data_IF_543755233978
#
_entry.id   IF_543755233978
#
_cell.length_a   1.000
_cell.length_b   1.000
_cell.length_c   1.000
_cell.angle_alpha   90.00
_cell.angle_beta   90.00
_cell.angle_gamma   90.00
#
_symmetry.space_group_name_H-M   'P 1'
#
loop_
_entity.id
_entity.type
_entity.pdbx_description
1 polymer ?
#
# COMPACT_ATOMS: atom_id res chain seq x y z
N UNK A 1 -2.65 22.96 -18.59
CA UNK A 1 -3.03 22.10 -17.24
C UNK A 1 -1.85 22.00 -16.17
N UNK A 2 -1.34 22.56 -15.31
CA UNK A 2 -0.20 21.77 -14.10
C UNK A 2 -0.63 20.91 -13.69
N UNK A 3 0.37 19.68 -13.32
CA UNK A 3 0.14 18.90 -12.36
C UNK A 3 1.08 18.15 -11.51
N UNK A 4 0.85 18.25 -10.12
CA UNK A 4 1.94 17.80 -9.21
C UNK A 4 1.05 16.34 -8.47
N UNK A 5 2.54 15.15 -8.47
CA UNK A 5 1.68 14.15 -8.28
C UNK A 5 2.18 13.52 -7.21
N UNK A 6 2.34 13.51 -5.78
CA UNK A 6 2.99 13.11 -4.87
C UNK A 6 2.62 11.75 -4.48
N UNK A 7 3.67 10.99 -5.12
CA UNK A 7 3.36 9.46 -5.15
C UNK A 7 4.30 8.25 -4.74
N UNK A 8 5.69 9.34 -3.72
CA UNK A 8 6.86 8.82 -2.84
C UNK A 8 6.11 7.90 -1.52
N UNK A 9 6.64 6.62 -1.17
CA UNK A 9 6.29 5.77 0.08
C UNK A 9 6.73 4.74 -0.07
N UNK A 10 6.90 4.83 1.49
CA UNK A 10 8.06 3.57 1.90
C UNK A 10 7.33 3.14 2.98
N UNK A 11 7.50 1.76 3.34
CA UNK A 11 7.10 1.46 5.12
C UNK A 11 7.93 0.28 5.69
N UNK A 12 7.78 0.02 6.66
CA UNK A 12 8.26 -1.05 7.61
C UNK A 12 7.05 -1.65 8.05
N UNK A 13 7.65 -3.18 8.28
CA UNK A 13 6.85 -3.69 8.94
C UNK A 13 7.41 -4.76 10.05
N UNK A 14 7.37 -4.92 11.25
CA UNK A 14 7.64 -5.06 12.66
C UNK A 14 6.45 -4.75 13.70
N UNK A 15 6.85 -5.51 14.87
CA UNK A 15 6.12 -4.77 16.12
C UNK A 15 7.09 -3.52 16.08
N UNK A 16 6.25 -2.55 16.64
CA UNK A 16 6.40 -1.26 17.44
C UNK A 16 8.23 -0.98 18.32
N UNK A 17 8.38 -1.87 18.89
CA UNK A 17 8.89 -1.75 19.90
C UNK A 17 10.64 -2.76 19.87
N UNK A 18 9.90 -3.37 18.40
CA UNK A 18 11.09 -4.43 17.03
C UNK A 18 11.55 -3.51 16.45
N UNK A 19 11.03 -2.34 15.89
CA UNK A 19 11.60 -1.71 14.57
C UNK A 19 12.15 -0.54 15.06
N UNK A 20 13.32 -0.14 14.47
CA UNK A 20 14.50 1.11 14.92
C UNK A 20 13.07 2.26 14.88
N UNK A 21 13.23 3.26 15.96
CA UNK A 21 12.25 4.32 15.90
C UNK A 21 12.59 5.30 14.58
N UNK A 22 13.86 5.23 14.00
CA UNK A 22 14.71 6.16 13.33
C UNK A 22 13.43 5.56 11.44
N UNK A 23 13.51 4.32 11.87
CA UNK A 23 12.90 3.63 10.28
C UNK A 23 10.72 4.42 10.69
N UNK A 24 10.76 3.96 11.61
CA UNK A 24 9.37 4.92 11.86
C UNK A 24 9.24 5.98 11.53
N UNK A 25 10.32 7.20 11.77
CA UNK A 25 10.29 8.60 11.77
C UNK A 25 10.20 8.87 9.85
N UNK A 26 11.25 8.10 9.34
CA UNK A 26 11.86 8.15 8.10
C UNK A 26 10.61 7.95 7.32
N UNK A 27 9.91 6.57 8.12
CA UNK A 27 8.34 6.31 7.02
C UNK A 27 7.53 7.85 6.92
N UNK A 28 7.18 8.35 7.77
CA UNK A 28 6.22 9.66 8.61
C UNK A 28 6.94 11.29 7.68
N UNK A 29 8.11 10.93 7.34
CA UNK A 29 8.97 12.04 7.14
C UNK A 29 8.60 12.02 5.04
N UNK A 30 8.98 10.22 4.62
CA UNK A 30 8.52 10.44 3.10
C UNK A 30 7.21 10.61 3.06
N UNK A 31 6.25 9.64 3.72
CA UNK A 31 4.67 9.52 3.58
C UNK A 31 3.89 10.72 3.83
N UNK A 32 4.24 11.54 5.02
CA UNK A 32 3.47 12.31 5.14
C UNK A 32 4.28 14.23 4.94
N UNK A 33 5.38 14.27 5.64
CA UNK A 33 5.80 15.86 5.71
C UNK A 33 6.62 15.78 3.75
N UNK A 34 6.80 14.87 3.32
CA UNK A 34 7.17 14.64 1.68
C UNK A 34 6.20 15.04 1.10
N UNK A 35 4.85 14.95 1.25
CA UNK A 35 3.69 15.49 0.60
C UNK A 35 3.16 16.38 0.96
N UNK A 36 3.31 17.09 2.42
CA UNK A 36 3.48 18.62 2.65
C UNK A 36 4.50 19.36 1.96
N UNK A 37 5.34 19.31 1.89
CA UNK A 37 6.56 19.95 1.05
C UNK A 37 6.33 19.98 -0.20
N UNK A 38 5.81 18.87 -0.70
CA UNK A 38 5.53 18.43 -2.32
C UNK A 38 4.02 19.95 -2.19
N UNK A 39 3.28 20.06 -1.60
CA UNK A 39 1.96 21.16 -1.61
C UNK A 39 2.57 22.26 -1.48
N UNK A 40 3.28 22.56 -0.68
CA UNK A 40 3.55 23.80 0.01
C UNK A 40 4.41 24.71 -1.45
N UNK A 41 5.53 23.30 -2.23
CA UNK A 41 6.30 24.20 -3.00
C UNK A 41 5.39 24.49 -4.28
N UNK A 42 4.60 23.63 -4.66
CA UNK A 42 3.72 24.20 -5.91
C UNK A 42 2.43 24.74 -5.48
N UNK A 43 1.85 24.65 -4.31
CA UNK A 43 0.39 26.07 -4.31
C UNK A 43 0.67 27.34 -4.63
N UNK A 44 1.60 27.97 -4.22
CA UNK A 44 1.75 29.28 -4.88
C UNK A 44 1.61 29.88 -6.55
N UNK A 45 2.35 28.17 -6.98
CA UNK A 45 2.40 28.82 -8.04
C UNK A 45 0.89 28.37 -8.79
N UNK A 46 -0.21 27.27 -8.39
CA UNK A 46 -0.90 27.26 -9.07
C UNK A 46 -2.15 28.35 -8.85
N UNK A 47 -1.80 28.50 -7.61
CA UNK A 47 -2.64 29.97 -6.88
C UNK A 47 -2.60 31.48 -7.62
N UNK A 48 -1.05 31.53 -8.29
CA UNK A 48 -0.98 32.42 -9.40
C UNK A 48 -1.49 32.52 -10.73
N UNK A 49 -1.64 31.37 -11.27
CA UNK A 49 -1.87 31.26 -12.97
C UNK A 49 -3.45 30.76 -12.23
N UNK A 50 -3.86 30.66 -11.26
CA UNK A 50 -5.40 30.50 -10.98
C UNK A 50 -6.27 29.08 -11.38
N UNK A 51 -4.95 28.23 -11.47
CA UNK A 51 -5.79 26.45 -11.77
C UNK A 51 -4.35 25.75 -11.51
N UNK A 52 -4.79 24.23 -11.54
CA UNK A 52 -3.89 23.07 -11.16
C UNK A 52 -4.38 22.03 -10.04
N UNK A 53 -3.37 20.57 -10.45
CA UNK A 53 -4.16 19.72 -9.87
C UNK A 53 -3.04 19.38 -9.01
N UNK A 54 -3.16 18.99 -7.64
CA UNK A 54 -2.49 17.84 -7.03
C UNK A 54 -3.02 16.33 -6.97
N UNK A 55 -2.11 15.56 -7.24
CA UNK A 55 -2.36 14.20 -6.96
C UNK A 55 -1.84 13.55 -6.33
N UNK A 56 -2.50 13.09 -5.32
CA UNK A 56 -1.85 12.23 -4.31
C UNK A 56 -1.70 10.61 -4.34
N UNK A 57 -1.20 10.06 -4.14
CA UNK A 57 -1.34 8.47 -3.82
C UNK A 57 -1.17 7.95 -2.38
N UNK A 58 -2.49 7.71 -1.97
CA UNK A 58 -2.57 7.24 -0.94
C UNK A 58 -2.96 5.85 -0.57
N UNK A 59 -3.46 5.36 0.85
CA UNK A 59 -4.02 3.94 0.61
C UNK A 59 -4.96 3.87 1.46
N UNK A 60 -5.85 2.43 0.93
CA UNK A 60 -6.93 1.81 2.16
C UNK A 60 -6.43 1.98 3.47
N UNK A 61 -5.10 2.00 3.67
CA UNK A 61 -3.91 2.53 5.13
C UNK A 61 -4.53 3.58 5.98
N UNK A 62 -4.90 4.79 4.97
CA UNK A 62 -5.21 5.76 5.72
C UNK A 62 -6.71 5.67 6.29
N UNK A 63 -7.83 4.61 5.87
CA UNK A 63 -8.94 5.01 6.52
C UNK A 63 -8.85 3.58 7.85
N UNK A 64 -8.03 2.52 7.83
CA UNK A 64 -7.73 0.86 8.23
C UNK A 64 -6.33 1.14 8.96
N UNK A 65 -6.33 1.35 10.03
CA UNK A 65 -4.48 0.63 10.65
C UNK A 65 -4.09 -0.46 10.09
N UNK A 66 -2.72 -0.70 9.68
CA UNK A 66 -2.14 -2.15 9.31
C UNK A 66 -1.28 -2.48 10.83
N UNK A 67 -2.02 -2.70 11.46
CA UNK A 67 -0.92 -4.20 12.81
C UNK A 67 0.54 -4.11 12.27
N UNK A 68 1.15 -4.02 13.04
CA UNK A 68 2.95 -3.88 12.04
C UNK A 68 3.27 -3.23 11.60
N UNK A 69 2.31 -2.50 11.16
CA UNK A 69 2.63 -1.06 10.15
C UNK A 69 2.87 0.39 10.66
N UNK A 70 2.75 0.29 12.01
CA UNK A 70 2.19 1.59 12.66
C UNK A 70 2.81 2.97 12.14
N UNK A 71 4.34 3.03 11.93
CA UNK A 71 4.73 4.26 11.66
C UNK A 71 3.90 4.21 9.89
N UNK A 72 3.69 3.75 9.02
CA UNK A 72 2.74 3.94 8.02
C UNK A 72 1.61 4.12 8.24
N UNK A 73 0.89 3.10 9.11
CA UNK A 73 -0.58 3.88 9.43
C UNK A 73 -0.44 5.26 10.38
N UNK A 74 0.39 5.77 10.78
CA UNK A 74 0.18 7.02 11.38
C UNK A 74 0.39 8.14 9.86
N UNK A 75 1.02 7.75 9.37
CA UNK A 75 1.59 8.46 7.82
C UNK A 75 0.65 8.42 7.14
N UNK A 76 -0.45 7.71 7.07
CA UNK A 76 -1.70 7.71 5.59
C UNK A 76 -2.84 8.13 6.48
N UNK A 77 -2.98 8.07 8.30
CA UNK A 77 -3.76 8.93 8.60
C UNK A 77 -3.76 10.87 8.53
N UNK A 78 -2.27 10.61 9.15
CA UNK A 78 -1.73 11.85 8.90
C UNK A 78 -1.92 12.36 7.54
N UNK A 79 -1.31 11.88 6.18
CA UNK A 79 -1.51 12.17 5.39
C UNK A 79 -3.24 12.50 4.83
N UNK A 80 -4.46 11.35 4.95
CA UNK A 80 -5.89 12.05 4.92
C UNK A 80 -6.73 13.36 6.00
N UNK A 81 -5.78 13.30 7.02
CA UNK A 81 -6.69 14.44 7.68
C UNK A 81 -5.63 15.78 6.75
N UNK A 82 -4.62 16.00 6.73
CA UNK A 82 -3.75 16.93 5.58
C UNK A 82 -4.50 17.80 4.51
N UNK A 83 -5.06 16.45 3.85
CA UNK A 83 -5.47 16.39 2.63
C UNK A 83 -7.16 17.01 2.30
N UNK A 84 -7.71 16.66 3.79
CA UNK A 84 -9.31 16.83 3.74
C UNK A 84 -9.10 18.44 3.75
N UNK A 85 -8.51 19.42 5.31
CA UNK A 85 -7.89 20.16 5.40
C UNK A 85 -7.44 21.51 4.56
N UNK A 86 -6.47 20.79 3.53
CA UNK A 86 -6.15 21.44 2.27
C UNK A 86 -6.93 21.82 1.26
N UNK A 87 -8.13 20.76 0.96
CA UNK A 87 -9.22 20.98 0.50
C UNK A 87 -10.14 22.00 0.70
N UNK A 88 -10.11 21.75 2.17
CA UNK A 88 -11.34 23.31 3.29
C UNK A 88 -10.44 24.44 2.48
N UNK A 89 -9.44 24.37 2.61
CA UNK A 89 -8.94 26.06 2.45
C UNK A 89 -8.44 26.50 0.74
N UNK A 90 -9.01 25.18 0.11
CA UNK A 90 -8.84 25.73 -1.89
C UNK A 90 -10.03 25.72 -1.71
N UNK A 91 -11.06 25.84 -1.11
CA UNK A 91 -13.01 25.59 -1.70
C UNK A 91 -13.14 26.44 -2.45
N UNK A 92 -12.55 27.98 -2.58
CA UNK A 92 -12.93 29.03 -3.14
C UNK A 92 -12.39 29.18 -4.77
N UNK A 93 -10.81 28.29 -4.22
CA UNK A 93 -10.19 28.35 -5.56
C UNK A 93 -10.93 26.75 -6.25
N UNK A 94 -11.87 27.54 -7.40
CA UNK A 94 -12.51 26.43 -8.34
C UNK A 94 -11.82 25.44 -9.34
N UNK A 95 -10.62 26.25 -9.65
CA UNK A 95 -9.92 25.46 -10.68
C UNK A 95 -8.52 24.78 -10.34
N UNK A 96 -8.26 25.04 -8.82
CA UNK A 96 -7.46 23.69 -7.96
C UNK A 96 -7.65 22.87 -7.27
N UNK A 97 -7.28 21.30 -7.35
CA UNK A 97 -8.00 20.71 -7.43
C UNK A 97 -7.12 19.69 -6.41
N UNK A 98 -7.28 19.39 -5.31
CA UNK A 98 -6.89 18.03 -4.59
C UNK A 98 -6.96 16.68 -4.64
N UNK A 99 -6.80 16.00 -5.26
CA UNK A 99 -7.51 14.73 -5.87
C UNK A 99 -6.38 13.70 -4.77
N UNK A 100 -6.89 12.62 -4.29
CA UNK A 100 -6.55 11.58 -3.52
C UNK A 100 -6.80 10.28 -4.19
N UNK A 101 -6.13 9.55 -4.24
CA UNK A 101 -6.50 7.62 -4.93
C UNK A 101 -6.33 6.75 -3.70
N UNK A 102 -7.11 6.25 -3.74
CA UNK A 102 -6.73 4.92 -2.82
C UNK A 102 -6.64 3.45 -3.20
N UNK A 103 -5.38 3.39 -3.45
CA UNK A 103 -5.50 1.71 -4.35
C UNK A 103 -5.00 1.02 -3.25
N UNK A 104 -5.77 -0.21 -3.15
CA UNK A 104 -5.51 -1.67 -2.42
C UNK A 104 -4.38 -1.72 -2.57
N UNK A 105 -3.73 -3.25 -2.35
CA UNK A 105 -2.69 -3.80 -2.55
C UNK A 105 -2.40 -3.43 -4.11
N UNK A 106 -1.09 -3.16 -4.54
CA UNK A 106 -0.72 -2.72 -5.92
C UNK A 106 0.12 -4.11 -6.14
N UNK A 107 0.50 -4.77 -7.21
CA UNK A 107 1.11 -5.94 -7.75
C UNK A 107 2.61 -4.90 -7.93
N UNK A 108 3.49 -4.64 -7.25
CA UNK A 108 4.80 -3.94 -7.61
C UNK A 108 5.32 -4.53 -6.46
N UNK A 109 6.70 -4.40 -6.37
CA UNK A 109 7.94 -4.64 -5.99
C UNK A 109 7.55 -3.85 -4.55
N UNK A 110 6.78 -3.43 -4.09
CA UNK A 110 7.27 -2.14 -3.35
C UNK A 110 7.38 -3.18 -1.93
N UNK A 111 6.35 -4.26 -1.74
CA UNK A 111 6.57 -5.19 -0.27
C UNK A 111 7.79 -5.33 -0.36
N UNK A 112 8.26 -5.96 -0.96
CA UNK A 112 10.21 -6.18 -0.97
C UNK A 112 11.11 -5.13 -0.61
N UNK A 113 10.75 -4.04 -0.92
CA UNK A 113 11.69 -2.57 -0.28
C UNK A 113 10.95 -1.98 1.07
N UNK A 114 9.88 -2.63 1.48
CA UNK A 114 9.84 -2.40 3.10
C UNK A 114 10.60 -2.88 3.48
N UNK A 115 10.92 -1.98 5.08
CA UNK A 115 12.17 -2.42 6.10
C UNK A 115 11.39 -3.68 6.85
N UNK A 116 11.75 -4.77 7.04
CA UNK A 116 11.22 -6.19 7.53
C UNK A 116 12.08 -6.49 8.50
N UNK A 117 11.14 -6.54 9.24
CA UNK A 117 11.68 -6.83 11.21
C UNK A 117 10.83 -8.09 11.94
N UNK A 118 9.83 -8.54 10.92
CA UNK A 118 9.20 -9.71 11.35
C UNK A 118 9.34 -10.97 11.62
N UNK A 119 10.78 -11.29 10.88
CA UNK A 119 11.70 -12.86 10.57
C UNK A 119 11.04 -13.31 9.42
N UNK A 120 10.04 -12.77 9.06
CA UNK A 120 8.89 -13.39 8.03
C UNK A 120 8.78 -13.14 6.23
N UNK A 121 9.14 -14.02 5.57
CA UNK A 121 8.89 -13.13 4.37
C UNK A 121 7.56 -12.41 4.24
N UNK A 122 7.49 -11.10 3.64
CA UNK A 122 6.18 -9.89 3.45
C UNK A 122 6.10 -10.71 1.92
N UNK A 123 4.43 -10.93 1.74
CA UNK A 123 3.59 -11.00 0.29
C UNK A 123 2.80 -10.11 0.49
N UNK A 124 2.69 -9.67 -0.46
CA UNK A 124 1.19 -8.62 -1.21
C UNK A 124 0.26 -9.09 -0.44
N UNK A 125 -0.76 -8.07 -0.15
CA UNK A 125 -2.15 -8.70 0.18
C UNK A 125 -3.03 -8.47 -0.20
N UNK A 126 -3.37 -9.90 -1.18
CA UNK A 126 -5.03 -10.53 -2.27
C UNK A 126 -6.17 -9.23 -1.72
N UNK A 127 -7.10 -9.04 -2.90
CA UNK A 127 -6.69 -8.75 -3.72
C UNK A 127 -5.90 -7.67 -4.37
N UNK A 128 -5.02 -8.06 -5.31
CA UNK A 128 -4.35 -6.66 -5.86
C UNK A 128 -4.86 -6.24 -7.24
N UNK A 129 -4.41 -5.02 -7.33
CA UNK A 129 -4.48 -3.98 -8.65
C UNK A 129 -3.62 -3.92 -9.45
N UNK A 130 -2.93 -4.22 -11.18
CA UNK A 130 -1.76 -4.06 -11.35
C UNK A 130 -1.47 -2.55 -11.36
N UNK A 131 -0.27 -1.99 -11.13
CA UNK A 131 0.28 -1.06 -11.53
C UNK A 131 -0.20 0.49 -12.68
N UNK A 132 -0.71 -0.25 -13.67
CA UNK A 132 -0.98 0.41 -14.83
C UNK A 132 -2.40 1.02 -14.54
N UNK A 133 -3.32 -0.18 -13.80
CA UNK A 133 -4.39 0.30 -13.35
C UNK A 133 -4.49 1.66 -12.91
N UNK A 134 -3.35 1.69 -11.79
CA UNK A 134 -3.50 2.90 -10.94
C UNK A 134 -2.80 4.15 -12.24
N UNK A 135 -1.83 4.01 -13.03
CA UNK A 135 -1.27 4.85 -13.91
C UNK A 135 -2.17 5.82 -14.57
N UNK A 136 -3.27 4.76 -15.11
CA UNK A 136 -4.31 5.12 -15.66
C UNK A 136 -5.60 6.10 -15.02
N UNK A 137 -5.68 5.34 -13.84
CA UNK A 137 -6.40 5.99 -13.07
C UNK A 137 -6.06 7.50 -12.91
N UNK A 138 -4.23 8.03 -12.60
CA UNK A 138 -3.75 8.70 -12.24
C UNK A 138 -4.17 10.05 -13.61
N UNK A 139 -4.39 9.44 -14.70
CA UNK A 139 -4.31 9.78 -15.74
C UNK A 139 -5.79 10.51 -16.30
N UNK A 140 -6.94 9.27 -15.42
CA UNK A 140 -8.22 9.86 -15.24
C UNK A 140 -8.75 10.93 -14.85
N UNK A 141 -7.98 11.20 -13.62
CA UNK A 141 -7.83 11.85 -12.39
C UNK A 141 -7.32 13.91 -12.87
N UNK A 142 -6.35 13.44 -13.91
CA UNK A 142 -5.68 14.46 -14.39
C UNK A 142 -6.85 15.46 -15.57
N UNK A 143 -7.47 14.00 -16.13
CA UNK A 143 -8.16 14.61 -17.71
C UNK A 143 -9.52 15.29 -16.46
N UNK A 144 -10.32 14.51 -15.42
CA UNK A 144 -11.67 14.83 -14.76
C UNK A 144 -10.98 14.82 -12.88
N UNK A 145 -10.99 15.81 -12.83
CA UNK A 145 -10.39 15.72 -11.47
C UNK A 145 -11.24 15.35 -10.10
N UNK A 146 -10.82 14.30 -9.77
CA UNK A 146 -11.60 13.88 -8.23
C UNK A 146 -11.24 14.08 -7.06
N UNK A 147 -12.61 14.76 -6.27
CA UNK A 147 -11.44 14.25 -4.78
C UNK A 147 -10.89 13.36 -4.23
N UNK A 148 -11.96 12.14 -4.47
CA UNK A 148 -11.13 11.24 -3.80
C UNK A 148 -11.63 10.14 -5.05
N UNK A 149 -10.67 9.05 -5.10
CA UNK A 149 -10.77 7.95 -6.43
C UNK A 149 -10.13 6.56 -5.28
N UNK A 150 -11.08 5.81 -5.59
CA UNK A 150 -10.65 4.65 -4.39
C UNK A 150 -10.80 3.20 -5.73
N UNK A 151 -9.84 2.61 -5.28
CA UNK A 151 -9.43 1.27 -6.11
C UNK A 151 -9.57 0.17 -5.89
N UNK A 152 -10.24 -0.55 -6.08
CA UNK A 152 -10.99 -2.04 -5.57
C UNK A 152 -11.96 -1.98 -4.40
N UNK A 153 -12.91 -2.60 -5.21
CA UNK A 153 -14.28 -2.53 -4.30
C UNK A 153 -14.35 -2.91 -2.68
N UNK A 154 -13.28 -3.98 -2.06
CA UNK A 154 -13.16 -4.15 -0.78
C UNK A 154 -13.19 -3.25 -0.09
N UNK A 155 -12.27 -2.22 -1.02
CA UNK A 155 -11.80 -1.02 0.28
C UNK A 155 -12.63 -0.35 0.67
N UNK A 156 -13.66 -0.02 0.00
CA UNK A 156 -15.18 0.81 0.61
C UNK A 156 -15.67 -0.34 1.64
N UNK A 157 -15.79 -1.37 1.38
CA UNK A 157 -16.41 -2.05 2.91
C UNK A 157 -15.09 -2.17 3.96
N UNK A 158 -14.50 -2.40 3.66
CA UNK A 158 -13.26 -2.47 4.59
C UNK A 158 -13.00 -0.68 5.62
N UNK A 159 -13.10 -0.06 5.01
CA UNK A 159 -13.64 1.61 5.43
C UNK A 159 -14.60 1.31 6.25
N UNK A 160 -15.64 1.39 5.88
CA UNK A 160 -17.18 1.05 6.80
C UNK A 160 -16.83 0.01 7.87
N UNK A 161 -16.79 -0.60 7.61
CA UNK A 161 -16.36 -2.03 8.65
C UNK A 161 -15.38 -1.33 9.99
N UNK A 162 -14.54 -0.57 9.54
CA UNK A 162 -13.46 0.18 10.53
C UNK A 162 -14.36 1.20 10.86
N UNK A 163 -14.62 2.00 10.30
CA UNK A 163 -15.73 3.30 10.75
C UNK A 163 -17.10 2.53 11.82
N UNK A 164 -17.71 1.73 11.54
CA UNK A 164 -18.82 0.96 12.47
C UNK A 164 -18.32 -0.07 13.28
N UNK A 165 -17.22 -0.50 13.28
CA UNK A 165 -16.74 -1.61 14.13
C UNK A 165 -14.80 -1.40 14.37
N UNK A 166 -14.51 -0.42 15.26
CA UNK A 166 -13.39 -0.61 14.92
C UNK A 166 -11.95 -1.12 15.82
N UNK A 167 -13.26 -2.09 17.16
CA UNK A 167 -12.27 -2.42 18.12
C UNK A 167 -12.03 -3.55 17.83
N UNK A 168 -13.13 -4.52 16.73
CA UNK A 168 -13.13 -5.51 16.31
C UNK A 168 -12.38 -6.23 14.92
N UNK A 169 -12.77 -4.93 13.79
CA UNK A 169 -11.33 -4.83 12.68
C UNK A 169 -10.10 -5.11 13.66
N UNK A 170 -9.80 -3.93 13.91
CA UNK A 170 -8.20 -3.70 13.93
C UNK A 170 -7.61 -5.43 14.95
N UNK A 171 -8.86 -5.80 15.56
CA UNK A 171 -8.12 -7.15 16.39
C UNK A 171 -8.30 -8.46 16.04
N UNK A 172 -8.81 -8.39 14.73
CA UNK A 172 -9.28 -9.42 13.61
C UNK A 172 -8.31 -9.16 12.65
N UNK A 173 -7.65 -7.91 12.04
CA UNK A 173 -6.24 -7.76 10.90
C UNK A 173 -5.60 -7.97 11.90
N UNK A 174 -5.23 -7.44 13.37
CA UNK A 174 -3.71 -8.05 13.97
C UNK A 174 -3.79 -9.86 14.22
N UNK A 175 -4.69 -10.35 14.70
CA UNK A 175 -4.89 -12.25 14.55
C UNK A 175 -4.56 -12.43 13.45
N UNK A 176 -4.88 -12.01 12.12
CA UNK A 176 -4.55 -12.06 11.15
C UNK A 176 -3.05 -12.58 10.49
N UNK A 177 -2.85 -11.20 10.66
CA UNK A 177 -1.08 -10.95 10.89
C UNK A 177 -0.33 -11.68 11.54
N UNK A 178 -0.43 -11.73 12.75
CA UNK A 178 0.13 -12.87 13.78
C UNK A 178 0.27 -14.58 12.97
N UNK A 179 -1.15 -14.88 12.41
CA UNK A 179 -1.03 -16.18 12.12
C UNK A 179 -0.40 -16.16 10.60
N UNK A 180 -0.58 -15.41 10.35
CA UNK A 180 0.20 -15.06 8.85
C UNK A 180 1.96 -15.57 9.05
N UNK A 181 2.92 -14.51 9.90
CA UNK A 181 4.25 -14.63 10.29
C UNK A 181 4.45 -16.06 10.93
N UNK A 182 3.53 -16.39 11.46
CA UNK A 182 3.81 -18.20 11.91
C UNK A 182 3.82 -18.67 10.99
N UNK A 183 2.98 -19.03 9.89
CA UNK A 183 2.95 -19.56 8.45
C UNK A 183 3.80 -19.21 7.25
N UNK A 184 4.79 -18.35 7.23
CA UNK A 184 5.32 -17.26 6.37
C UNK A 184 6.82 -18.36 6.22
N UNK A 185 7.08 -18.32 5.44
CA UNK A 185 8.69 -18.52 4.99
C UNK A 185 9.34 -18.00 6.08
N UNK A 186 10.40 -17.78 6.24
CA UNK A 186 11.57 -17.23 7.06
C UNK A 186 12.17 -16.08 6.20
N UNK A 187 12.79 -15.02 6.54
CA UNK A 187 12.89 -14.05 5.99
C UNK A 187 13.91 -13.67 6.77
N UNK A 188 15.06 -12.95 6.87
CA UNK A 188 16.45 -12.03 7.08
C UNK A 188 15.55 -10.59 7.66
N UNK A 189 15.84 -10.00 8.47
CA UNK A 189 15.72 -9.14 8.45
C UNK A 189 16.03 -7.82 7.92
N UNK A 190 15.34 -6.84 7.43
CA UNK A 190 16.13 -5.70 6.47
C UNK A 190 15.64 -4.36 6.32
N UNK A 191 16.78 -3.46 6.53
CA UNK A 191 16.21 -2.02 6.45
C UNK A 191 15.44 -1.56 4.95
N UNK A 192 15.44 -2.36 4.12
CA UNK A 192 15.02 -2.40 2.43
C UNK A 192 15.29 -1.60 2.05
N UNK A 193 14.58 -0.27 1.70
CA UNK A 193 14.77 0.85 0.77
C UNK A 193 14.59 2.09 2.07
N UNK A 194 14.33 2.41 2.97
CA UNK A 194 14.00 2.80 3.87
C UNK A 194 15.07 4.28 4.25
N UNK A 195 15.99 3.97 4.01
CA UNK A 195 17.21 4.57 4.30
C UNK A 195 18.10 5.24 3.05
N UNK A 196 18.43 4.24 1.91
CA UNK A 196 18.81 4.57 0.85
C UNK A 196 18.18 3.85 -0.33
N UNK A 197 17.78 4.55 -1.05
CA UNK A 197 17.37 3.46 -2.49
C UNK A 197 18.62 3.27 -3.26
N UNK A 198 17.46 1.92 -3.80
CA UNK A 198 17.98 1.05 -4.67
C UNK A 198 17.67 1.23 -5.95
N UNK A 199 18.29 1.95 -6.97
CA UNK A 199 17.52 1.79 -8.24
C UNK A 199 17.56 0.65 -9.63
N UNK A 200 18.66 -0.38 -8.75
CA UNK A 200 18.79 -1.59 -9.70
C UNK A 200 17.50 -2.50 -9.06
N UNK A 201 16.48 -2.42 -8.27
CA UNK A 201 15.38 -2.83 -7.80
C UNK A 201 14.32 -2.45 -8.13
N UNK A 202 14.26 -1.09 -9.00
CA UNK A 202 13.12 -0.33 -9.38
C UNK A 202 12.46 -0.84 -10.44
N UNK A 203 11.42 -1.62 -10.27
CA UNK A 203 10.79 -2.10 -11.58
C UNK A 203 9.39 -1.51 -11.01
N UNK A 204 7.91 -1.36 -11.91
CA UNK A 204 6.57 -1.00 -11.91
C UNK A 204 5.99 -2.22 -11.73
N UNK A 205 6.09 -3.41 -12.15
CA UNK A 205 5.13 -4.64 -12.16
C UNK A 205 5.50 -5.51 -11.44
N UNK A 206 5.29 -6.43 -10.15
CA UNK A 206 5.27 -7.58 -9.32
C UNK A 206 5.52 -8.66 -9.70
N UNK A 207 5.62 -10.13 -9.19
CA UNK A 207 5.70 -11.20 -10.08
C UNK A 207 4.64 -12.02 -10.16
N UNK A 208 4.35 -12.42 -11.56
CA UNK A 208 3.13 -12.65 -12.15
C UNK A 208 2.40 -13.98 -11.03
N UNK A 209 3.43 -14.58 -10.13
CA UNK A 209 2.98 -15.57 -9.29
C UNK A 209 2.44 -14.50 -8.04
N UNK A 210 2.54 -13.49 -7.68
CA UNK A 210 2.08 -12.87 -6.88
C UNK A 210 0.63 -12.41 -7.38
N UNK A 211 0.13 -12.38 -8.94
CA UNK A 211 -1.22 -11.51 -9.16
C UNK A 211 -2.03 -12.95 -9.37
N UNK A 212 -1.28 -14.54 -9.03
CA UNK A 212 -2.46 -15.40 -9.06
C UNK A 212 -3.92 -15.23 -8.08
N UNK A 213 -4.94 -14.99 -8.58
CA UNK A 213 -6.12 -15.16 -8.58
C UNK A 213 -7.48 -13.82 -9.11
N UNK A 214 -7.69 -13.09 -10.28
CA UNK A 214 -8.83 -13.08 -10.74
C UNK A 214 -9.57 -11.64 -10.40
N UNK A 215 -9.22 -10.92 -11.54
CA UNK A 215 -10.43 -10.22 -12.14
C UNK A 215 -9.63 -9.40 -13.60
N UNK A 216 -9.55 -9.82 -14.12
CA UNK A 216 -9.28 -9.33 -15.91
C UNK A 216 -10.70 -8.55 -16.21
N UNK A 217 -10.87 -7.59 -16.22
CA UNK A 217 -11.66 -6.31 -16.74
C UNK A 217 -12.91 -6.92 -16.22
N UNK A 218 -12.92 -6.09 -15.41
CA UNK A 218 -14.58 -5.59 -14.90
C UNK A 218 -14.10 -3.75 -15.29
N UNK A 219 -15.13 -3.98 -16.73
CA UNK A 219 -15.28 -2.52 -17.46
C UNK A 219 -15.76 -1.33 -17.25
N UNK A 220 -15.65 -0.13 -16.96
CA UNK A 220 -16.38 1.11 -17.13
C UNK A 220 -17.85 0.56 -17.17
N UNK A 221 -18.35 0.83 -16.15
CA UNK A 221 -20.13 0.75 -16.83
C UNK A 221 -21.18 1.54 -15.46
N UNK A 222 -21.76 2.43 -15.94
CA UNK A 222 -22.38 3.40 -15.02
C UNK A 222 -23.72 2.35 -14.87
N UNK A 223 -24.05 1.79 -13.86
CA UNK A 223 -25.67 1.94 -13.66
C UNK A 223 -26.12 2.36 -12.05
N UNK A 224 -27.06 3.15 -12.19
CA UNK A 224 -28.16 3.10 -11.36
C UNK A 224 -28.53 1.96 -10.78
N UNK A 225 -29.05 1.82 -9.75
CA UNK A 225 -30.52 0.80 -9.11
C UNK A 225 -30.21 0.48 -7.53
N UNK A 226 -31.44 1.44 -6.79
CA UNK A 226 -32.34 0.65 -5.93
C UNK A 226 -31.31 -0.02 -4.89
N UNK A 227 -31.42 0.44 -3.70
CA UNK A 227 -31.13 -0.01 -2.76
C UNK A 227 -32.59 -1.02 -1.53
N UNK A 228 -32.45 -2.51 -1.75
CA UNK A 228 -33.28 -3.15 -0.52
C UNK A 228 -32.12 -4.25 -0.32
N UNK A 229 -32.23 -4.27 1.23
CA UNK A 229 -32.03 -5.46 1.98
C UNK A 229 -30.72 -5.38 3.19
N UNK A 230 -31.58 -5.08 4.31
CA UNK A 230 -30.17 -4.56 5.28
C UNK A 230 -29.25 -5.63 6.32
N UNK A 231 -29.78 -5.92 5.76
CA UNK A 231 -29.41 -7.83 6.36
C UNK A 231 -27.85 -8.67 5.99
N UNK A 232 -27.46 -8.14 5.11
CA UNK A 232 -25.75 -8.73 4.64
C UNK A 232 -24.60 -7.83 5.50
N UNK A 233 -25.22 -6.95 5.98
CA UNK A 233 -24.04 -5.99 6.78
C UNK A 233 -22.94 -6.47 7.44
N UNK A 234 -23.35 -7.75 8.74
CA UNK A 234 -22.12 -8.45 8.88
C UNK A 234 -21.49 -9.46 8.71
N UNK A 235 -21.58 -9.55 6.85
CA UNK A 235 -20.54 -10.21 6.90
C UNK A 235 -19.75 -10.03 5.76
N UNK A 236 -19.48 -9.22 5.12
CA UNK A 236 -18.38 -8.05 4.05
C UNK A 236 -17.43 -8.13 5.21
N UNK A 237 -17.14 -8.19 6.34
CA UNK A 237 -15.62 -7.78 7.19
C UNK A 237 -15.34 -9.44 7.39
N UNK A 238 -16.29 -10.46 7.05
CA UNK A 238 -15.33 -11.54 7.24
C UNK A 238 -15.33 -12.29 6.23
N UNK A 239 -15.78 -11.82 4.77
CA UNK A 239 -15.30 -12.19 3.53
C UNK A 239 -13.68 -11.85 3.30
N UNK A 240 -13.38 -10.94 4.00
CA UNK A 240 -11.96 -10.52 3.30
C UNK A 240 -10.85 -11.41 4.15
N UNK A 241 -11.45 -11.90 5.49
CA UNK A 241 -10.53 -12.33 6.52
C UNK A 241 -10.63 -14.07 6.10
N UNK A 242 -12.16 -14.17 5.99
CA UNK A 242 -12.04 -15.85 5.20
C UNK A 242 -11.47 -16.06 3.78
N UNK A 243 -11.38 -14.71 3.02
CA UNK A 243 -10.92 -14.98 2.02
C UNK A 243 -9.40 -15.35 1.79
N UNK A 244 -8.71 -14.42 2.64
CA UNK A 244 -7.30 -14.46 2.56
C UNK A 244 -6.81 -15.88 3.71
N UNK A 245 -7.92 -16.59 4.29
CA UNK A 245 -7.44 -18.15 5.26
C UNK A 245 -7.55 -19.09 4.56
N UNK A 246 -8.68 -18.68 3.69
CA UNK A 246 -8.58 -19.78 2.42
C UNK A 246 -7.96 -19.92 1.26
N UNK A 247 -7.14 -18.68 1.09
CA UNK A 247 -5.96 -18.03 -0.22
C UNK A 247 -4.84 -19.19 0.50
N UNK A 248 -4.62 -18.61 1.85
CA UNK A 248 -3.36 -19.29 2.31
C UNK A 248 -3.71 -20.32 2.55
N UNK A 249 -4.69 -21.02 2.60
CA UNK A 249 -4.41 -22.81 2.80
C UNK A 249 -4.98 -23.47 1.54
N UNK A 250 -5.46 -23.00 0.59
CA UNK A 250 -5.27 -23.23 -1.28
C UNK A 250 -3.75 -23.35 -1.41
N UNK A 251 -3.10 -22.55 -1.08
CA UNK A 251 -1.55 -22.37 -1.56
C UNK A 251 -0.65 -23.79 -1.31
N UNK A 252 -1.07 -24.32 -0.16
CA UNK A 252 -0.16 -25.80 0.33
C UNK A 252 -0.63 -26.39 -0.80
N UNK A 253 -2.03 -26.68 -1.74
CA UNK A 253 -2.59 -27.65 -3.07
C UNK A 253 -1.42 -27.66 -3.93
N UNK A 254 -0.94 -26.38 -4.51
CA UNK A 254 0.17 -26.26 -5.48
C UNK A 254 1.39 -26.47 -5.39
N UNK A 255 1.86 -26.68 -3.95
CA UNK A 255 3.45 -26.97 -3.60
C UNK A 255 3.80 -28.24 -3.52
N UNK A 256 3.31 -29.13 -4.31
CA UNK A 256 3.45 -30.32 -4.59
C UNK A 256 4.20 -30.96 -5.09
N UNK A 257 5.29 -30.08 -5.79
CA UNK A 257 6.30 -30.44 -6.99
C UNK A 257 7.79 -29.74 -6.57
N UNK A 258 8.72 -30.50 -6.04
CA UNK A 258 9.80 -30.19 -5.64
C UNK A 258 10.49 -29.83 -6.63
N UNK A 259 11.30 -27.99 -6.63
CA UNK A 259 11.99 -27.82 -7.58
C UNK A 259 13.31 -28.30 -7.25
N UNK A 260 13.83 -28.90 -8.62
CA UNK A 260 14.90 -29.53 -8.73
C UNK A 260 15.85 -28.23 -8.40
N UNK A 261 16.90 -29.06 -7.96
CA UNK A 261 18.66 -28.33 -7.21
C UNK A 261 19.46 -27.72 -8.37
N UNK A 262 19.12 -26.36 -8.67
CA UNK A 262 19.98 -25.86 -9.33
C UNK A 262 21.27 -24.89 -8.35
N UNK A 263 22.03 -25.65 -8.54
CA UNK A 263 23.17 -25.09 -7.56
C UNK A 263 24.05 -24.54 -8.79
N UNK A 264 23.92 -22.95 -9.03
CA UNK A 264 24.75 -22.21 -9.34
C UNK A 264 24.86 -20.88 -9.91
N UNK A 265 24.55 -19.78 -8.53
CA UNK A 265 24.96 -18.58 -8.46
C UNK A 265 25.94 -18.13 -7.69
N UNK A 266 26.92 -17.65 -8.15
CA UNK A 266 28.42 -16.58 -8.57
C UNK A 266 28.23 -15.61 -7.36
N UNK A 267 27.16 -15.41 -6.67
CA UNK A 267 27.20 -14.35 -5.26
C UNK A 267 27.43 -14.96 -4.26
N UNK A 268 27.09 -16.32 -3.93
CA UNK A 268 27.60 -16.51 -2.39
C UNK A 268 28.75 -16.86 -2.09
N UNK A 269 29.60 -17.17 -2.86
CA UNK A 269 31.06 -17.79 -3.13
C UNK A 269 31.96 -16.48 -2.95
N UNK A 270 31.36 -14.75 -3.30
CA UNK A 270 32.16 -14.18 -2.59
C UNK A 270 32.37 -13.47 -1.61
N UNK A 271 31.38 -13.79 -0.96
CA UNK A 271 31.09 -13.27 0.49
C UNK A 271 31.60 -14.44 1.54
N UNK A 272 32.31 -15.37 1.35
CA UNK A 272 32.81 -16.26 2.42
C UNK A 272 34.11 -15.64 2.46
N UNK A 273 35.11 -15.42 1.19
CA UNK A 273 36.49 -15.11 1.02
C UNK A 273 36.99 -13.80 1.33
N UNK A 274 36.13 -13.34 2.17
CA UNK A 274 36.65 -11.51 2.88
C UNK A 274 36.62 -11.72 4.11
N UNK A 275 36.64 -12.39 5.01
CA UNK A 275 37.13 -12.92 6.37
C UNK A 275 38.12 -13.35 7.16
N UNK A 276 39.16 -13.72 6.38
CA UNK A 276 40.22 -14.52 6.58
C UNK A 276 41.57 -13.95 5.98
N UNK A 277 41.79 -12.49 6.00
CA UNK A 277 42.99 -11.66 6.12
C UNK A 277 43.44 -10.61 6.70
N UNK A 278 43.10 -10.39 8.18
CA UNK A 278 43.35 -9.15 8.95
C UNK A 278 43.87 -9.91 10.10
N UNK A 279 45.16 -10.19 10.20
CA UNK A 279 45.79 -10.82 11.58
C UNK A 279 47.07 -10.82 11.12
#
# INVERSE_FOLDING_TARGET
>A
MAVWVNNAGIGTVGEFTETPLEAHVQVVKTNLLGYMNGCFAVLPYFKKQGSGTIINLNSLGAFVPLPFASGYSASKFGLLGFMEALRGELAADKNIHVCDIYPVSVNTPGYRHAGNYVGALLKPIPPMIDSETVAETVLDVVRSPRAQTTLGWPSAFARIGYALFPGLTRNLVGQMFREYFKIALPSPHTEGTIFESKRETGRTSGSPAASGAVFAKASHQNHKSELTTPLLVGAAGLAVGLGIFLALRQSKSSASKPLEKHADYPLYQRMQGSQIARG
#
